data_IF_535441276429
#
_entry.id   IF_535441276429
#
_cell.length_a   1.000
_cell.length_b   1.000
_cell.length_c   1.000
_cell.angle_alpha   90.00
_cell.angle_beta   90.00
_cell.angle_gamma   90.00
#
_symmetry.space_group_name_H-M   'P 1'
#
loop_
_entity.id
_entity.type
_entity.pdbx_description
1 polymer ?
#
# COMPACT_ATOMS: atom_id res chain seq x y z
N UNK A 1 -24.51 -15.48 27.73
CA UNK A 1 -24.77 -14.03 27.77
C UNK A 1 -22.91 -13.24 28.23
N UNK A 2 -22.95 -12.38 27.50
CA UNK A 2 -21.81 -11.21 27.75
C UNK A 2 -21.60 -11.59 29.44
N UNK A 3 -20.44 -11.38 30.09
CA UNK A 3 -20.22 -10.73 30.82
C UNK A 3 -19.96 -9.20 31.31
N UNK A 4 -20.35 -8.81 32.18
CA UNK A 4 -20.76 -7.11 32.45
C UNK A 4 -19.69 -6.36 33.07
N UNK A 5 -19.09 -5.27 33.47
CA UNK A 5 -18.99 -4.77 34.45
C UNK A 5 -19.56 -4.42 36.30
N UNK A 6 -21.05 -4.95 35.71
CA UNK A 6 -21.71 -5.47 36.58
C UNK A 6 -21.56 -6.50 37.14
N UNK A 7 -21.19 -7.24 36.31
CA UNK A 7 -21.29 -8.23 37.22
C UNK A 7 -19.74 -9.07 37.54
N UNK A 8 -18.83 -8.13 37.75
CA UNK A 8 -17.64 -7.90 38.20
C UNK A 8 -17.55 -7.02 39.24
N UNK A 9 -18.70 -6.12 39.33
CA UNK A 9 -18.70 -5.15 40.37
C UNK A 9 -19.18 -5.57 41.66
N UNK A 10 -20.01 -6.78 41.56
CA UNK A 10 -21.77 -7.56 42.43
C UNK A 10 -20.61 -8.27 42.74
N UNK A 11 -19.66 -8.94 41.89
CA UNK A 11 -18.74 -10.03 42.56
C UNK A 11 -17.74 -9.75 43.49
N UNK A 12 -17.28 -8.41 43.02
CA UNK A 12 -15.97 -7.92 44.28
C UNK A 12 -16.62 -7.03 44.91
N UNK A 13 -17.78 -6.47 45.22
CA UNK A 13 -18.49 -5.94 45.99
C UNK A 13 -17.96 -4.25 46.32
N UNK A 14 -17.07 -3.73 44.69
CA UNK A 14 -16.89 -2.84 44.77
C UNK A 14 -17.98 -1.85 43.43
N UNK A 15 -17.59 -0.46 43.53
CA UNK A 15 -18.12 0.32 42.47
C UNK A 15 -17.79 -0.16 41.26
N UNK A 16 -18.97 -0.20 40.41
CA UNK A 16 -19.20 -0.08 38.67
C UNK A 16 -17.69 0.96 38.68
N UNK A 17 -17.76 1.92 39.10
CA UNK A 17 -16.67 2.87 39.37
C UNK A 17 -15.27 2.36 39.10
N UNK A 18 -14.97 2.13 40.21
CA UNK A 18 -14.03 1.75 40.94
C UNK A 18 -13.72 0.11 39.58
N UNK A 19 -14.44 -0.38 39.18
CA UNK A 19 -13.70 -1.60 38.46
C UNK A 19 -13.57 -1.12 37.30
N UNK A 20 -13.98 -0.28 36.64
CA UNK A 20 -14.06 0.35 35.30
C UNK A 20 -12.44 1.30 35.48
N UNK A 21 -12.18 2.07 36.02
CA UNK A 21 -11.02 2.60 36.45
C UNK A 21 -9.86 1.23 36.79
N UNK A 22 -10.06 0.74 37.45
CA UNK A 22 -9.13 -0.81 37.16
C UNK A 22 -8.87 -1.23 36.20
N UNK A 23 -9.92 -1.57 35.79
CA UNK A 23 -9.88 -2.44 33.80
C UNK A 23 -9.06 -1.22 32.95
N UNK A 24 -9.34 -0.23 32.90
CA UNK A 24 -8.99 1.23 31.97
C UNK A 24 -7.44 1.15 32.25
N UNK A 25 -6.88 0.84 33.21
CA UNK A 25 -5.27 1.19 33.64
C UNK A 25 -5.16 2.61 34.49
N UNK A 26 -6.30 3.09 35.10
CA UNK A 26 -6.39 4.34 35.76
C UNK A 26 -6.97 4.36 37.19
N UNK A 27 -6.40 2.98 37.54
CA UNK A 27 -6.43 2.57 39.32
C UNK A 27 -5.21 3.27 39.78
N UNK A 28 -4.10 3.95 39.41
CA UNK A 28 -3.34 4.51 40.31
C UNK A 28 -3.58 6.05 40.22
N UNK A 29 -4.36 7.23 38.96
CA UNK A 29 -4.46 8.32 39.00
C UNK A 29 -5.38 8.40 40.10
N UNK A 30 -6.27 6.97 40.56
CA UNK A 30 -7.68 7.67 41.43
C UNK A 30 -6.82 7.35 42.55
N UNK A 31 -6.00 6.40 43.22
CA UNK A 31 -5.28 6.04 44.40
C UNK A 31 -6.19 4.87 44.82
N UNK A 32 -6.43 3.90 43.65
CA UNK A 32 -6.57 2.58 44.25
C UNK A 32 -5.88 1.65 44.60
N UNK A 33 -5.81 1.32 45.39
CA UNK A 33 -4.54 -0.22 46.28
C UNK A 33 -4.30 -0.92 45.25
N UNK A 34 -3.32 -1.64 45.25
CA UNK A 34 -2.94 -2.60 44.56
C UNK A 34 -3.49 -4.02 44.73
N UNK A 35 -3.80 -4.36 45.94
CA UNK A 35 -4.88 -5.38 46.73
C UNK A 35 -6.14 -5.58 46.16
N UNK A 36 -6.84 -4.25 46.01
CA UNK A 36 -8.11 -3.97 45.06
C UNK A 36 -8.14 -4.69 44.00
N UNK A 37 -6.96 -3.60 43.10
CA UNK A 37 -6.60 -3.63 41.21
C UNK A 37 -6.31 -5.19 41.45
N UNK A 38 -5.58 -6.12 42.06
CA UNK A 38 -5.78 -7.65 42.03
C UNK A 38 -6.78 -8.28 42.01
N UNK A 39 -7.20 -8.05 43.21
CA UNK A 39 -8.71 -8.30 43.35
C UNK A 39 -9.74 -8.75 42.36
N UNK A 40 -9.87 -7.16 41.17
CA UNK A 40 -10.62 -6.70 40.32
C UNK A 40 -10.59 -7.36 38.81
N UNK A 41 -8.16 -7.32 38.88
CA UNK A 41 -8.24 -8.28 37.56
C UNK A 41 -8.48 -9.69 37.50
N UNK A 42 -8.16 -10.20 38.86
CA UNK A 42 -8.42 -12.28 39.09
C UNK A 42 -9.66 -12.38 38.93
N UNK A 43 -11.00 -11.64 39.49
CA UNK A 43 -12.24 -11.87 38.97
C UNK A 43 -12.74 -11.30 37.59
N UNK A 44 -12.17 -10.81 37.00
CA UNK A 44 -12.59 -10.39 35.64
C UNK A 44 -12.18 -11.41 34.87
N UNK A 45 -10.54 -11.85 34.76
CA UNK A 45 -10.19 -13.29 34.42
C UNK A 45 -10.86 -14.30 34.66
N UNK A 46 -11.63 -14.87 35.75
CA UNK A 46 -12.27 -15.81 36.13
C UNK A 46 -13.52 -15.78 35.48
N UNK A 47 -14.07 -14.53 35.02
CA UNK A 47 -15.41 -14.85 34.81
C UNK A 47 -15.08 -15.01 33.13
N UNK A 48 -14.27 -14.25 32.41
CA UNK A 48 -13.74 -14.38 31.03
C UNK A 48 -14.39 -13.20 30.49
N UNK A 49 -13.91 -11.85 30.81
CA UNK A 49 -14.61 -10.61 31.19
C UNK A 49 -13.57 -9.90 29.81
N UNK A 50 -14.20 -9.58 28.83
CA UNK A 50 -13.39 -9.21 27.58
C UNK A 50 -14.08 -7.51 27.65
N UNK A 51 -13.36 -6.42 27.64
CA UNK A 51 -13.30 -4.92 27.69
C UNK A 51 -14.09 -5.01 26.31
N UNK A 52 -15.33 -4.57 26.19
CA UNK A 52 -16.13 -3.85 25.19
C UNK A 52 -15.67 -2.72 24.51
N UNK A 53 -14.58 -2.66 23.40
CA UNK A 53 -14.07 -1.96 22.47
C UNK A 53 -14.89 -1.10 21.82
N UNK A 54 -16.31 -1.30 21.76
CA UNK A 54 -17.19 -0.71 21.15
C UNK A 54 -17.39 0.11 22.09
N UNK A 55 -18.17 -0.11 23.08
CA UNK A 55 -18.40 0.75 24.31
C UNK A 55 -17.43 1.75 24.71
N UNK A 56 -16.35 1.22 24.44
CA UNK A 56 -15.09 1.89 25.05
C UNK A 56 -15.12 3.46 24.12
N UNK A 57 -15.37 3.27 22.62
CA UNK A 57 -15.31 4.02 21.81
C UNK A 57 -16.37 4.70 21.35
N UNK A 58 -17.10 4.73 21.70
CA UNK A 58 -18.82 5.41 22.17
C UNK A 58 -18.54 6.33 22.91
N UNK A 59 -17.53 6.21 24.32
CA UNK A 59 -17.49 7.21 25.57
C UNK A 59 -16.19 8.15 24.94
N UNK A 60 -14.95 7.48 24.31
CA UNK A 60 -13.89 8.60 24.11
C UNK A 60 -14.09 9.18 22.33
N UNK A 61 -15.09 8.70 21.50
CA UNK A 61 -15.47 9.10 20.57
C UNK A 61 -14.26 8.47 19.43
N UNK A 62 -12.76 7.14 19.98
CA UNK A 62 -12.29 6.77 19.26
C UNK A 62 -12.13 5.50 18.94
N UNK A 63 -11.85 4.95 18.01
CA UNK A 63 -12.29 2.88 17.81
C UNK A 63 -10.92 2.52 17.67
N UNK A 64 -9.84 3.21 18.30
CA UNK A 64 -8.95 2.85 18.07
C UNK A 64 -8.32 1.46 16.81
N UNK A 65 -9.44 2.00 15.57
CA UNK A 65 -9.00 1.66 14.47
C UNK A 65 -8.49 2.47 12.89
N UNK A 66 -7.52 1.84 12.74
CA UNK A 66 -6.97 3.16 10.94
C UNK A 66 -7.46 1.86 10.02
N UNK A 67 -8.37 2.16 8.66
CA UNK A 67 -8.45 1.47 7.73
C UNK A 67 -7.54 1.98 6.79
N UNK A 68 -7.29 0.82 5.46
CA UNK A 68 -6.46 0.82 4.60
C UNK A 68 -7.38 0.01 3.66
N UNK A 69 -7.44 0.87 2.13
CA UNK A 69 -8.06 0.61 1.35
C UNK A 69 -6.85 0.23 0.22
N UNK A 70 -7.02 -0.41 -0.61
CA UNK A 70 -5.39 -0.79 -1.47
C UNK A 70 -5.60 -1.84 -2.42
N UNK A 71 -4.79 -1.20 -4.16
CA UNK A 71 -5.46 -1.95 -5.47
C UNK A 71 -5.17 -3.79 -4.88
N UNK A 72 -4.58 -4.10 -4.61
CA UNK A 72 -4.10 -5.61 -4.74
C UNK A 72 -2.95 -6.07 -3.40
N UNK A 73 -3.74 -6.68 -2.23
CA UNK A 73 -3.29 -7.52 -1.03
C UNK A 73 -2.25 -8.15 -1.75
N UNK A 74 -2.59 -8.91 -2.62
CA UNK A 74 -1.50 -10.13 -3.03
C UNK A 74 -0.40 -9.74 -3.52
N UNK A 75 0.01 -8.10 -3.86
CA UNK A 75 1.06 -7.59 -4.32
C UNK A 75 2.08 -7.65 -3.62
N UNK A 76 3.33 -8.29 -3.48
CA UNK A 76 4.36 -8.03 -2.61
C UNK A 76 4.33 -6.36 -1.74
N UNK A 77 4.58 -5.87 -2.96
CA UNK A 77 4.77 -3.95 -2.82
C UNK A 77 3.89 -3.94 -1.36
N UNK A 78 2.34 -3.74 -2.18
CA UNK A 78 1.45 -3.68 -1.41
C UNK A 78 1.71 -4.00 0.19
N UNK A 79 1.95 -5.46 0.07
CA UNK A 79 1.74 -6.52 1.10
C UNK A 79 2.68 -5.66 2.04
N UNK A 80 3.89 -5.61 1.66
CA UNK A 80 5.28 -5.07 2.64
C UNK A 80 4.82 -3.87 3.34
N UNK A 81 4.42 -2.83 2.35
CA UNK A 81 3.87 -1.46 3.16
C UNK A 81 2.94 -1.72 4.71
N UNK A 82 1.98 -2.68 4.14
CA UNK A 82 0.36 -2.58 4.77
C UNK A 82 1.47 -3.35 5.85
N UNK A 83 2.27 -4.28 6.10
CA UNK A 83 2.98 -5.22 6.89
C UNK A 83 3.61 -3.84 7.85
N UNK A 84 4.13 -2.88 7.37
CA UNK A 84 5.19 -1.71 8.14
C UNK A 84 3.96 -0.50 8.87
N UNK A 85 3.16 -0.39 8.30
CA UNK A 85 2.12 0.43 8.38
C UNK A 85 1.29 -0.51 9.69
N UNK A 86 0.97 -1.55 10.12
CA UNK A 86 0.28 -2.45 10.97
C UNK A 86 1.28 -2.40 12.18
N UNK A 87 2.34 -2.54 11.95
CA UNK A 87 3.77 -2.57 12.78
C UNK A 87 3.61 -1.03 13.90
N UNK A 88 3.70 -0.22 12.77
CA UNK A 88 3.73 1.34 13.31
C UNK A 88 1.92 1.83 13.76
N UNK A 89 1.20 1.15 13.33
CA UNK A 89 -0.04 1.18 14.28
C UNK A 89 -0.36 0.83 15.49
N UNK A 90 0.44 -0.40 15.64
CA UNK A 90 0.31 -1.24 17.27
C UNK A 90 1.16 -0.92 17.62
N UNK A 91 2.50 -0.33 17.69
CA UNK A 91 3.07 0.17 18.63
C UNK A 91 2.55 1.32 19.35
N UNK A 92 1.13 1.77 18.90
CA UNK A 92 0.46 3.07 19.44
C UNK A 92 -0.63 3.29 19.31
N UNK A 93 -1.02 1.29 19.80
CA UNK A 93 -2.34 0.74 19.95
C UNK A 93 -3.34 0.83 19.13
N UNK A 94 -3.18 1.08 17.89
CA UNK A 94 -4.48 0.97 16.61
C UNK A 94 -4.22 -0.35 16.12
N UNK A 95 -5.30 -0.82 15.62
CA UNK A 95 -5.74 -1.74 14.91
C UNK A 95 -5.38 -1.44 13.43
N UNK A 96 -5.26 -2.09 12.56
CA UNK A 96 -5.34 -2.27 10.65
C UNK A 96 -6.56 -2.61 10.47
N UNK A 97 -7.41 -2.17 9.56
CA UNK A 97 -8.56 -2.76 8.74
C UNK A 97 -7.79 -2.72 7.37
N UNK A 98 -8.08 -3.64 6.70
CA UNK A 98 -7.95 -4.01 5.36
C UNK A 98 -8.35 -4.29 4.39
N UNK A 99 -8.62 -3.77 3.53
CA UNK A 99 -9.74 -3.84 2.33
C UNK A 99 -8.82 -3.60 0.86
N UNK A 100 -9.10 -4.59 0.45
CA UNK A 100 -8.82 -4.92 -1.13
C UNK A 100 -9.46 -4.53 -2.49
N UNK A 101 -9.62 -3.58 -2.88
CA UNK A 101 -10.01 -2.99 -4.17
C UNK A 101 -10.50 -4.06 -5.10
N UNK A 102 -8.87 -4.36 -5.63
CA UNK A 102 -8.79 -5.05 -6.68
C UNK A 102 -8.41 -4.06 -7.79
N UNK A 103 -8.19 -2.92 -7.93
CA UNK A 103 -7.68 -1.83 -8.49
C UNK A 103 -9.18 -1.34 -9.03
N UNK A 104 -10.30 -1.87 -8.52
CA UNK A 104 -11.82 -1.18 -8.87
C UNK A 104 -11.79 -0.11 -8.17
N UNK A 105 -12.47 1.15 -9.06
CA UNK A 105 -12.95 2.37 -8.19
C UNK A 105 -14.60 2.29 -7.99
N UNK A 106 -15.02 1.40 -7.66
CA UNK A 106 -16.72 1.38 -7.83
C UNK A 106 -16.52 0.03 -6.04
N UNK A 107 -15.53 -0.44 -6.15
CA UNK A 107 -15.46 -0.95 -4.76
C UNK A 107 -14.29 -0.42 -3.53
N UNK A 108 -13.44 0.56 -4.14
CA UNK A 108 -13.12 1.19 -4.01
C UNK A 108 -13.72 2.56 -2.80
N UNK A 109 -14.78 2.87 -3.54
CA UNK A 109 -16.41 3.57 -2.82
C UNK A 109 -16.62 2.69 -1.92
N UNK A 110 -17.32 1.40 -2.06
CA UNK A 110 -17.74 0.72 -1.05
C UNK A 110 -16.88 0.75 -0.14
N UNK A 111 -15.64 0.75 -0.20
CA UNK A 111 -15.57 0.06 1.40
C UNK A 111 -14.88 1.98 1.90
N UNK A 112 -14.73 3.16 1.73
CA UNK A 112 -14.15 3.81 1.91
C UNK A 112 -15.81 4.15 2.87
N UNK A 113 -17.28 3.84 2.10
CA UNK A 113 -18.25 4.14 2.54
C UNK A 113 -18.40 3.07 3.76
N UNK A 114 -18.36 1.98 4.36
CA UNK A 114 -17.88 0.87 5.45
C UNK A 114 -17.40 1.30 6.15
N UNK A 115 -15.81 1.80 6.06
CA UNK A 115 -14.99 2.40 6.96
C UNK A 115 -15.72 3.41 7.25
N UNK A 116 -16.17 4.66 6.58
CA UNK A 116 -16.61 5.55 7.46
C UNK A 116 -17.77 5.07 7.93
N UNK A 117 -19.29 3.96 8.13
CA UNK A 117 -20.02 3.79 8.68
C UNK A 117 -19.25 2.94 10.41
N UNK A 118 -18.12 2.34 9.63
CA UNK A 118 -17.85 2.04 11.12
C UNK A 118 -16.51 2.64 12.09
N UNK A 119 -16.66 4.02 12.10
CA UNK A 119 -16.36 5.51 12.65
C UNK A 119 -14.89 5.18 12.84
N UNK A 120 -13.99 4.35 11.84
CA UNK A 120 -12.46 4.42 11.57
C UNK A 120 -11.99 5.47 12.14
N UNK A 121 -11.04 5.63 12.95
CA UNK A 121 -10.42 7.02 13.48
C UNK A 121 -9.46 7.78 12.31
N UNK A 122 -9.16 6.55 11.23
CA UNK A 122 -8.86 7.68 9.88
C UNK A 122 -8.43 6.84 8.80
N UNK A 123 -8.47 6.68 7.55
CA UNK A 123 -8.29 6.01 6.66
C UNK A 123 -7.32 5.78 5.62
N UNK A 124 -6.07 5.51 5.32
CA UNK A 124 -5.18 5.19 4.58
C UNK A 124 -5.04 4.84 3.38
N UNK A 125 -5.19 5.37 2.17
CA UNK A 125 -5.91 5.13 0.84
C UNK A 125 -5.08 4.98 -0.43
N UNK A 126 -4.66 4.15 -0.93
CA UNK A 126 -3.90 4.22 -2.48
C UNK A 126 -4.98 4.21 -3.74
N UNK A 127 -5.28 5.20 -4.22
CA UNK A 127 -6.07 5.19 -5.04
C UNK A 127 -6.27 4.27 -6.02
N UNK A 128 -6.74 3.45 -6.69
CA UNK A 128 -7.22 2.38 -7.77
C UNK A 128 -7.39 3.31 -8.88
N UNK A 129 -7.57 4.25 -9.21
CA UNK A 129 -7.49 4.92 -10.53
C UNK A 129 -7.36 6.19 -10.08
N UNK A 130 -7.70 7.28 -11.28
CA UNK A 130 -7.78 8.62 -11.48
C UNK A 130 -9.28 9.47 -10.63
N UNK A 131 -10.63 8.42 -10.43
CA UNK A 131 -11.12 9.27 -10.13
C UNK A 131 -11.32 9.98 -8.80
N UNK A 132 -11.70 11.48 -8.66
CA UNK A 132 -11.09 12.20 -7.75
C UNK A 132 -13.15 12.05 -6.70
N UNK A 133 -14.11 11.21 -7.42
CA UNK A 133 -15.35 11.43 -6.81
C UNK A 133 -16.07 10.22 -5.69
N UNK A 134 -14.76 9.62 -5.53
CA UNK A 134 -14.78 9.27 -4.06
C UNK A 134 -13.79 9.94 -3.10
N UNK A 135 -12.79 10.39 -3.20
CA UNK A 135 -12.00 11.46 -2.77
C UNK A 135 -13.10 12.71 -2.29
N UNK A 136 -13.46 13.20 -3.37
CA UNK A 136 -14.45 14.36 -3.22
C UNK A 136 -15.45 14.33 -1.86
N UNK A 137 -15.92 13.07 -1.55
CA UNK A 137 -16.95 12.76 -0.45
C UNK A 137 -16.26 12.97 0.61
N UNK A 138 -15.12 12.01 0.70
CA UNK A 138 -14.29 12.19 1.76
C UNK A 138 -14.14 13.38 2.44
N UNK A 139 -13.20 14.12 1.54
CA UNK A 139 -13.03 15.64 1.85
C UNK A 139 -13.71 16.56 1.74
N UNK A 140 -15.35 16.19 1.22
CA UNK A 140 -16.38 17.63 1.98
C UNK A 140 -16.74 16.88 3.59
N UNK A 141 -16.58 15.61 3.75
CA UNK A 141 -16.91 14.99 5.24
C UNK A 141 -16.18 15.21 6.02
N UNK A 142 -15.12 16.39 5.64
CA UNK A 142 -13.85 16.78 6.34
C UNK A 142 -13.09 15.20 7.52
N UNK A 143 -13.15 14.24 6.59
CA UNK A 143 -12.95 12.71 7.21
C UNK A 143 -11.60 12.86 7.16
N UNK A 144 -10.88 11.85 8.16
CA UNK A 144 -9.16 12.18 8.73
C UNK A 144 -8.65 10.95 7.41
N UNK A 145 -8.32 11.04 6.32
CA UNK A 145 -7.56 10.34 5.54
C UNK A 145 -6.03 11.13 4.93
N UNK A 146 -5.00 9.92 4.35
CA UNK A 146 -4.18 10.17 3.77
C UNK A 146 -4.09 9.47 2.56
N UNK A 147 -2.99 9.64 1.56
CA UNK A 147 -2.87 9.22 0.20
C UNK A 147 -1.24 8.52 0.41
N UNK A 148 -1.66 6.69 0.05
CA UNK A 148 -0.23 6.38 0.14
C UNK A 148 0.16 5.84 -1.28
N UNK A 149 1.95 5.98 -1.45
CA UNK A 149 2.17 5.37 -3.34
C UNK A 149 1.47 5.95 -4.11
N UNK A 150 0.28 6.17 -4.02
CA UNK A 150 -0.44 7.11 -5.45
C UNK A 150 -1.13 8.61 -4.45
N UNK A 151 -1.85 9.29 -5.34
CA UNK A 151 -2.57 10.22 -4.58
C UNK A 151 -3.33 10.65 -5.98
N UNK A 152 -4.52 11.26 -5.48
CA UNK A 152 -5.64 12.15 -6.84
C UNK A 152 -5.31 13.80 -6.75
N UNK A 153 -4.71 14.31 -7.87
CA UNK A 153 -4.29 15.75 -7.78
C UNK A 153 -5.79 16.48 -7.69
N UNK A 154 -5.28 17.93 -6.93
CA UNK A 154 -6.43 18.68 -7.34
C UNK A 154 -7.34 18.56 -5.33
N UNK A 155 -6.68 17.85 -4.62
CA UNK A 155 -7.07 17.63 -3.27
C UNK A 155 -5.60 18.22 -2.23
N UNK A 156 -5.65 18.98 -1.25
CA UNK A 156 -4.87 18.84 -0.34
C UNK A 156 -4.78 18.29 0.93
N UNK A 157 -4.51 16.98 0.87
CA UNK A 157 -4.29 15.82 1.53
C UNK A 157 -2.74 15.41 1.34
N UNK A 158 -2.67 14.88 2.55
CA UNK A 158 -1.23 14.48 3.36
C UNK A 158 -1.03 13.14 2.03
N UNK A 159 -0.12 13.20 1.80
CA UNK A 159 0.60 12.11 0.67
C UNK A 159 1.83 11.59 0.97
N UNK A 160 2.01 10.42 1.37
CA UNK A 160 2.90 9.06 1.40
C UNK A 160 3.39 8.75 0.11
N UNK A 161 4.78 9.55 -0.50
CA UNK A 161 4.84 8.77 -1.69
C UNK A 161 6.63 9.29 -2.50
N UNK A 162 6.68 8.17 -3.13
CA UNK A 162 8.43 8.41 -3.34
C UNK A 162 8.48 9.38 -4.99
N UNK A 163 10.01 9.52 -5.50
CA UNK A 163 10.10 10.40 -6.60
C UNK A 163 9.80 8.76 -7.15
N UNK A 164 8.84 8.99 -8.16
CA UNK A 164 8.85 8.27 -9.15
C UNK A 164 8.98 8.96 -10.25
N UNK A 165 9.64 10.32 -10.82
CA UNK A 165 10.12 10.86 -11.85
C UNK A 165 11.60 10.16 -11.63
N UNK A 166 12.02 10.97 -10.74
CA UNK A 166 13.76 10.48 -10.56
C UNK A 166 14.18 9.24 -10.59
N UNK A 167 13.13 7.96 -9.98
CA UNK A 167 13.30 6.45 -10.05
C UNK A 167 13.53 5.90 -11.72
N UNK A 168 12.30 6.71 -12.28
CA UNK A 168 12.53 6.01 -13.93
C UNK A 168 13.29 7.18 -14.82
N UNK A 169 13.58 8.36 -14.29
CA UNK A 169 14.87 9.15 -15.30
C UNK A 169 16.05 8.39 -15.08
N UNK A 170 16.55 7.68 -13.68
CA UNK A 170 17.66 7.22 -13.58
C UNK A 170 17.66 5.94 -14.15
N UNK A 171 15.94 4.85 -13.98
CA UNK A 171 16.68 3.69 -14.26
C UNK A 171 16.94 3.54 -15.96
N UNK A 172 16.59 4.54 -16.55
CA UNK A 172 16.29 5.18 -18.02
C UNK A 172 17.86 5.66 -18.65
N UNK A 173 18.45 6.47 -17.86
CA UNK A 173 19.47 7.06 -17.82
C UNK A 173 20.61 6.15 -17.58
N UNK A 174 20.60 5.01 -16.72
CA UNK A 174 21.69 3.75 -16.63
C UNK A 174 21.26 2.65 -18.22
N UNK A 175 19.96 2.73 -18.55
CA UNK A 175 20.03 1.74 -19.77
C UNK A 175 20.59 2.56 -20.92
N UNK A 176 20.60 3.98 -21.11
CA UNK A 176 21.13 4.48 -22.04
C UNK A 176 22.62 4.55 -22.26
N UNK A 177 23.19 4.89 -20.82
CA UNK A 177 24.78 4.61 -20.47
C UNK A 177 25.54 3.29 -21.21
N UNK A 178 24.77 2.38 -20.72
CA UNK A 178 24.82 0.88 -20.87
C UNK A 178 24.54 0.64 -22.72
N UNK A 179 24.07 1.08 -23.12
CA UNK A 179 24.44 1.80 -24.80
C UNK A 179 22.97 1.49 -26.00
N UNK A 180 22.26 1.31 -24.54
CA UNK A 180 20.44 1.17 -25.46
C UNK A 180 19.64 2.20 -26.25
N UNK A 181 19.45 2.35 -26.95
CA UNK A 181 18.93 3.44 -27.88
C UNK A 181 17.29 3.32 -28.01
N UNK A 182 17.24 2.03 -28.41
CA UNK A 182 15.55 1.57 -28.16
C UNK A 182 15.38 0.39 -27.02
N UNK A 183 14.46 1.10 -26.18
CA UNK A 183 14.08 1.09 -24.80
C UNK A 183 12.82 0.99 -24.82
N UNK A 184 12.34 0.09 -24.40
CA UNK A 184 10.52 -0.44 -24.34
C UNK A 184 10.20 -0.23 -22.98
N UNK A 185 9.21 0.34 -23.00
CA UNK A 185 8.39 0.89 -21.48
C UNK A 185 7.36 0.06 -21.48
N UNK A 186 7.36 -0.99 -20.43
CA UNK A 186 6.11 -1.78 -20.10
C UNK A 186 5.37 -0.93 -18.87
N UNK A 187 4.72 -0.25 -19.00
CA UNK A 187 3.68 0.73 -18.47
C UNK A 187 2.26 -0.14 -17.46
N UNK A 188 2.19 0.81 -16.47
CA UNK A 188 0.92 0.51 -15.66
C UNK A 188 -0.13 1.28 -16.13
N UNK A 189 -1.42 1.07 -14.91
CA UNK A 189 -2.43 2.40 -15.44
C UNK A 189 -2.47 3.25 -15.72
N UNK A 190 -2.91 3.83 -16.61
CA UNK A 190 -2.19 4.87 -17.21
C UNK A 190 -3.48 6.16 -16.33
N UNK A 191 -3.16 7.32 -16.07
CA UNK A 191 -3.35 8.23 -15.43
C UNK A 191 -2.82 8.06 -14.01
N UNK A 192 -2.45 7.15 -13.53
CA UNK A 192 -2.15 6.75 -12.20
C UNK A 192 -0.63 8.07 -11.75
N UNK A 193 -0.69 8.42 -10.52
CA UNK A 193 0.28 9.23 -10.32
C UNK A 193 1.58 9.07 -10.62
N UNK A 194 1.75 7.92 -10.26
CA UNK A 194 3.10 6.92 -10.43
C UNK A 194 3.12 6.43 -11.81
N UNK A 195 2.42 5.75 -12.78
CA UNK A 195 2.59 5.90 -14.13
C UNK A 195 2.77 7.31 -14.76
N UNK A 196 2.33 7.97 -14.48
CA UNK A 196 2.46 9.31 -15.20
C UNK A 196 3.90 10.00 -15.00
N UNK A 197 3.92 10.16 -13.24
CA UNK A 197 5.79 10.60 -13.21
C UNK A 197 6.57 9.64 -13.90
N UNK A 198 6.64 8.21 -13.75
CA UNK A 198 7.44 7.32 -14.21
C UNK A 198 7.35 7.60 -16.24
N UNK A 199 6.39 7.59 -16.26
CA UNK A 199 6.40 7.76 -17.95
C UNK A 199 7.41 9.37 -18.10
N UNK A 200 6.75 10.13 -17.44
CA UNK A 200 7.50 11.27 -17.56
C UNK A 200 9.15 11.57 -17.45
N UNK A 201 9.91 10.75 -15.99
CA UNK A 201 11.03 10.29 -16.55
C UNK A 201 11.51 9.36 -17.37
N UNK A 202 11.18 8.30 -17.64
CA UNK A 202 11.36 8.28 -19.01
C UNK A 202 11.45 8.86 -20.39
N UNK A 203 10.84 9.65 -20.59
CA UNK A 203 10.45 10.91 -21.30
C UNK A 203 11.33 11.50 -21.30
N UNK A 204 11.84 12.16 -20.46
CA UNK A 204 13.27 13.41 -19.91
C UNK A 204 14.40 12.60 -19.92
N UNK A 205 14.24 11.14 -20.08
CA UNK A 205 16.14 10.68 -20.28
C UNK A 205 15.88 10.41 -21.75
N UNK A 206 15.00 10.40 -22.44
CA UNK A 206 15.37 9.93 -23.95
C UNK A 206 15.96 11.40 -24.40
N UNK A 207 15.39 12.37 -24.05
CA UNK A 207 14.96 13.65 -24.21
C UNK A 207 16.56 14.20 -24.34
N UNK A 208 17.07 13.76 -22.95
CA UNK A 208 18.34 14.62 -22.62
C UNK A 208 19.63 14.06 -23.65
N UNK A 209 19.58 12.78 -23.87
CA UNK A 209 20.11 11.93 -24.69
C UNK A 209 19.88 12.21 -26.35
N UNK A 210 18.81 12.81 -26.48
CA UNK A 210 18.77 13.59 -28.08
C UNK A 210 18.15 11.85 -28.24
N UNK A 211 17.44 11.49 -27.91
CA UNK A 211 16.94 10.04 -28.93
C UNK A 211 15.43 10.09 -28.56
N UNK A 212 15.05 10.04 -29.70
CA UNK A 212 13.42 10.58 -30.08
C UNK A 212 12.39 9.60 -29.58
N UNK A 213 11.68 10.24 -29.23
CA UNK A 213 10.61 8.79 -28.37
C UNK A 213 9.86 8.92 -29.21
N UNK A 214 9.64 6.99 -28.75
CA UNK A 214 8.51 6.32 -30.04
C UNK A 214 7.42 5.99 -29.49
N UNK A 215 6.06 6.52 -29.79
CA UNK A 215 4.87 5.89 -28.96
C UNK A 215 4.83 4.43 -28.85
N UNK A 216 5.17 4.07 -29.45
CA UNK A 216 5.29 2.27 -30.33
C UNK A 216 5.68 1.66 -29.25
N UNK A 217 6.82 2.14 -28.21
CA UNK A 217 7.47 1.06 -27.33
C UNK A 217 6.73 1.82 -26.21
N UNK A 218 5.92 2.21 -25.82
CA UNK A 218 5.15 2.43 -24.64
C UNK A 218 3.97 1.17 -25.08
N UNK A 219 3.99 0.32 -23.80
CA UNK A 219 3.10 -0.44 -24.00
C UNK A 219 2.99 -0.69 -22.43
N UNK A 220 1.18 -0.98 -22.17
CA UNK A 220 1.12 -1.45 -20.91
C UNK A 220 -0.51 -0.85 -20.42
N UNK A 221 -1.74 -1.39 -19.50
CA UNK A 221 -2.43 -1.24 -19.49
C UNK A 221 -3.02 -1.01 -17.88
N UNK A 222 -2.36 -2.12 -17.18
CA UNK A 222 -2.55 -2.37 -15.61
C UNK A 222 -0.86 -2.76 -15.22
N UNK A 223 -1.10 -2.61 -13.93
CA UNK A 223 -0.30 -2.79 -12.86
C UNK A 223 -0.04 -4.86 -12.59
N UNK A 224 -0.49 -5.52 -13.67
CA UNK A 224 -0.78 -6.83 -13.56
C UNK A 224 -0.25 -7.31 -14.31
N UNK A 225 0.56 -9.06 -13.88
CA UNK A 225 1.61 -9.77 -14.35
C UNK A 225 1.19 -10.23 -15.58
N UNK A 226 -0.42 -10.00 -16.31
CA UNK A 226 -0.93 -10.15 -17.56
C UNK A 226 -0.37 -9.38 -18.39
N UNK A 227 -0.67 -8.25 -17.78
CA UNK A 227 -0.27 -7.33 -18.57
C UNK A 227 0.55 -6.56 -18.95
N UNK A 228 2.14 -6.76 -18.24
CA UNK A 228 3.15 -6.81 -18.64
C UNK A 228 3.62 -7.91 -19.56
N UNK A 229 3.11 -8.99 -19.54
CA UNK A 229 3.49 -10.11 -20.66
C UNK A 229 3.01 -10.07 -21.67
N UNK A 230 1.62 -9.55 -22.44
CA UNK A 230 1.18 -8.92 -23.44
C UNK A 230 1.54 -7.40 -23.68
N UNK A 231 2.15 -6.60 -23.14
CA UNK A 231 2.96 -5.42 -23.58
C UNK A 231 4.62 -5.75 -24.02
N UNK A 232 5.49 -6.95 -23.43
CA UNK A 232 6.24 -7.36 -23.98
C UNK A 232 6.38 -8.54 -24.95
N UNK A 233 5.28 -8.87 -25.23
CA UNK A 233 5.08 -9.65 -26.43
C UNK A 233 4.58 -8.68 -27.48
N UNK A 234 3.92 -7.91 -27.37
CA UNK A 234 3.82 -6.87 -28.44
C UNK A 234 5.09 -6.17 -28.59
N UNK A 235 5.87 -5.74 -27.93
CA UNK A 235 6.81 -5.23 -28.24
C UNK A 235 8.22 -6.25 -28.86
N UNK A 236 8.45 -7.53 -28.61
CA UNK A 236 9.27 -8.58 -29.63
C UNK A 236 8.62 -8.60 -30.81
N UNK A 237 7.44 -8.34 -31.16
CA UNK A 237 6.67 -8.77 -32.06
C UNK A 237 6.84 -7.61 -32.88
N UNK A 238 7.60 -6.57 -33.01
CA UNK A 238 7.78 -5.20 -33.43
C UNK A 238 9.41 -5.69 -34.84
N UNK A 239 8.75 -5.40 -35.98
CA UNK A 239 9.86 -5.45 -36.88
C UNK A 239 11.58 -5.24 -36.48
N UNK A 240 11.48 -3.67 -36.06
CA UNK A 240 12.48 -3.88 -34.73
C UNK A 240 12.22 -3.71 -33.45
N UNK A 241 12.77 -4.62 -32.53
CA UNK A 241 12.51 -4.64 -30.73
C UNK A 241 12.77 -3.76 -30.09
N UNK A 242 12.92 -3.50 -29.40
CA UNK A 242 13.79 -2.94 -28.48
C UNK A 242 14.55 -3.68 -27.92
N UNK A 243 15.66 -3.36 -27.42
CA UNK A 243 16.97 -4.12 -26.47
C UNK A 243 17.20 -4.36 -24.77
N UNK A 244 16.37 -3.21 -24.97
CA UNK A 244 16.32 -3.24 -23.31
C UNK A 244 14.05 -2.67 -22.73
N UNK A 245 14.19 -3.54 -21.68
CA UNK A 245 12.64 -2.58 -21.32
C UNK A 245 12.87 -2.47 -19.65
N UNK A 246 12.19 -1.07 -19.63
CA UNK A 246 11.83 -0.84 -18.22
C UNK A 246 10.37 -1.05 -18.31
N UNK A 247 10.42 -1.89 -17.18
CA UNK A 247 8.81 -2.30 -16.60
C UNK A 247 8.55 -1.38 -15.06
N UNK A 248 7.40 -0.92 -15.05
CA UNK A 248 6.81 -0.38 -13.76
C UNK A 248 6.34 -0.43 -12.87
N UNK A 249 6.97 -1.84 -13.23
CA UNK A 249 6.13 -2.67 -11.52
C UNK A 249 6.79 -4.10 -11.36
N UNK A 250 6.99 -4.49 -10.33
CA UNK A 250 7.67 -5.68 -9.81
C UNK A 250 6.45 -6.99 -10.60
N UNK A 251 5.07 -6.69 -10.41
CA UNK A 251 4.33 -7.89 -11.47
C UNK A 251 4.06 -7.15 -12.39
N UNK A 252 4.45 -6.40 -13.05
CA UNK A 252 4.62 -6.11 -14.57
C UNK A 252 6.12 -6.58 -15.22
N UNK A 253 7.07 -6.69 -14.49
CA UNK A 253 8.20 -7.06 -14.69
C UNK A 253 8.27 -8.72 -14.95
N UNK A 254 7.31 -9.35 -13.77
CA UNK A 254 6.74 -10.91 -13.68
C UNK A 254 6.39 -11.09 -15.30
N UNK A 255 5.35 -10.38 -15.62
CA UNK A 255 5.13 -10.72 -16.75
C UNK A 255 5.65 -10.92 -17.74
N UNK A 256 6.83 -9.49 -18.06
CA UNK A 256 7.93 -9.09 -19.09
C UNK A 256 9.16 -11.03 -18.86
N UNK A 257 9.31 -10.92 -17.85
CA UNK A 257 10.17 -12.20 -17.85
C UNK A 257 9.61 -13.28 -18.40
N UNK A 258 8.30 -13.93 -18.29
CA UNK A 258 7.35 -15.22 -18.78
C UNK A 258 7.72 -14.70 -20.08
N UNK A 259 7.50 -13.65 -20.68
CA UNK A 259 7.53 -13.52 -22.15
C UNK A 259 8.98 -13.35 -22.92
N UNK A 260 10.02 -13.34 -22.01
CA UNK A 260 11.40 -13.51 -22.58
C UNK A 260 11.55 -15.31 -22.01
N UNK A 261 11.15 -15.56 -21.21
CA UNK A 261 11.09 -17.08 -21.46
C UNK A 261 10.43 -17.96 -22.62
N UNK A 262 9.29 -17.43 -22.82
CA UNK A 262 8.62 -18.47 -23.74
C UNK A 262 9.19 -17.63 -25.12
N UNK A 263 10.09 -17.21 -25.19
CA UNK A 263 11.21 -16.97 -26.58
C UNK A 263 12.75 -17.10 -26.51
N UNK A 264 12.37 -18.21 -25.53
CA UNK A 264 14.03 -18.43 -25.36
C UNK A 264 15.21 -17.27 -25.64
N UNK A 265 15.08 -15.99 -24.59
CA UNK A 265 15.89 -15.09 -25.13
C UNK A 265 16.74 -14.99 -23.81
N UNK A 266 17.59 -14.75 -23.92
CA UNK A 266 18.68 -14.63 -22.35
C UNK A 266 18.83 -13.01 -22.24
N UNK A 267 18.92 -12.82 -20.65
CA UNK A 267 18.76 -11.75 -20.05
C UNK A 267 20.76 -11.86 -19.57
N UNK A 268 21.65 -10.53 -19.81
CA UNK A 268 21.02 -9.50 -20.59
C UNK A 268 21.37 -9.50 -22.27
N UNK A 269 22.05 -10.57 -22.58
CA UNK A 269 22.74 -10.91 -23.76
C UNK A 269 21.36 -10.48 -25.04
N UNK A 270 20.17 -11.58 -25.09
CA UNK A 270 19.37 -10.67 -25.88
C UNK A 270 18.79 -9.63 -25.80
N UNK A 271 18.33 -9.22 -24.68
CA UNK A 271 17.75 -8.04 -23.76
C UNK A 271 17.69 -8.00 -22.25
N UNK A 272 18.16 -6.49 -21.77
CA UNK A 272 18.17 -6.14 -21.10
C UNK A 272 16.83 -5.58 -20.47
N UNK A 273 17.04 -5.72 -18.94
CA UNK A 273 15.92 -5.66 -18.22
C UNK A 273 15.98 -4.65 -17.23
N UNK A 274 14.92 -3.34 -16.63
CA UNK A 274 15.27 -2.88 -15.26
C UNK A 274 13.73 -3.39 -14.85
N UNK A 275 13.27 -3.17 -13.39
CA UNK A 275 12.20 -3.20 -12.67
C UNK A 275 12.36 -2.58 -12.02
N UNK A 276 10.95 -1.43 -12.26
CA UNK A 276 10.94 -0.55 -11.23
C UNK A 276 9.98 -1.25 -9.89
N UNK A 277 10.37 -1.73 -8.74
CA UNK A 277 9.98 -2.18 -7.81
C UNK A 277 11.25 -3.34 -8.03
N UNK A 278 11.62 -3.90 -6.40
CA UNK A 278 12.45 -5.01 -6.25
C UNK A 278 11.58 -6.26 -6.00
N UNK A 279 11.86 -7.04 -6.35
CA UNK A 279 11.84 -8.43 -6.86
C UNK A 279 12.31 -9.42 -5.94
N UNK A 280 11.68 -9.82 -4.76
CA UNK A 280 12.16 -10.60 -3.37
C UNK A 280 13.00 -11.76 -4.21
N UNK A 281 12.71 -12.51 -5.06
CA UNK A 281 12.77 -13.90 -5.47
C UNK A 281 14.87 -13.08 -7.14
N UNK A 282 14.53 -12.02 -7.21
CA UNK A 282 15.88 -11.60 -8.11
C UNK A 282 17.24 -12.02 -8.06
N UNK A 283 17.11 -12.33 -7.00
CA UNK A 283 18.37 -12.92 -6.95
C UNK A 283 18.77 -14.43 -7.10
N UNK A 284 17.63 -15.01 -7.16
CA UNK A 284 17.51 -16.40 -7.36
C UNK A 284 17.30 -17.24 -8.92
N UNK A 285 17.18 -15.53 -9.12
CA UNK A 285 17.21 -16.23 -11.57
C UNK A 285 18.45 -16.23 -11.81
N UNK A 286 18.22 -16.59 -12.92
CA UNK A 286 20.03 -17.60 -13.25
C UNK A 286 20.61 -15.97 -13.75
N UNK A 287 20.23 -14.87 -14.27
CA UNK A 287 20.64 -13.50 -14.30
C UNK A 287 19.73 -12.30 -13.28
N UNK A 288 20.38 -11.70 -12.54
CA UNK A 288 20.29 -11.18 -11.19
C UNK A 288 19.78 -9.97 -12.10
N UNK A 289 18.32 -9.09 -11.99
CA UNK A 289 17.77 -8.17 -12.21
C UNK A 289 18.23 -6.98 -11.50
N UNK A 290 18.14 -5.64 -12.55
CA UNK A 290 18.91 -4.37 -11.45
C UNK A 290 17.13 -3.69 -11.45
N UNK A 291 17.05 -3.28 -10.25
CA UNK A 291 15.81 -2.70 -9.94
C UNK A 291 16.09 -1.28 -9.51
N UNK A 292 14.73 -0.48 -9.60
CA UNK A 292 14.83 0.71 -8.85
C UNK A 292 13.90 0.57 -7.44
N UNK A 293 14.65 -0.15 -6.21
CA UNK A 293 14.15 -0.41 -4.79
C UNK A 293 13.26 0.77 -4.29
N UNK A 294 12.05 0.90 -3.76
CA UNK A 294 11.24 1.97 -2.92
C UNK A 294 11.80 1.72 -1.64
N UNK A 295 11.79 2.42 -0.89
CA UNK A 295 11.94 2.16 0.51
C UNK A 295 10.71 2.28 1.35
N UNK A 296 9.61 0.81 1.56
CA UNK A 296 8.38 0.56 1.78
C UNK A 296 8.60 0.60 3.39
N UNK A 297 9.77 0.45 4.11
CA UNK A 297 9.63 0.50 5.24
C UNK A 297 9.54 1.95 5.37
N UNK A 298 10.12 2.99 5.16
CA UNK A 298 9.87 4.38 5.74
C UNK A 298 8.96 4.80 5.02
N UNK A 299 7.94 4.31 4.36
CA UNK A 299 6.96 4.62 3.69
C UNK A 299 5.15 4.19 4.43
N UNK A 300 5.81 3.02 5.30
CA UNK A 300 5.18 2.99 6.08
C UNK A 300 4.90 2.89 7.77
N UNK A 301 6.22 4.02 8.33
CA UNK A 301 6.36 4.77 9.39
C UNK A 301 5.96 6.22 9.18
#
# INVERSE_FOLDING_TARGET
MSVTLKDIANKTEFDVSTVSRVLNGYAEKHGISESTQDLILRVADDLGYRPNKLARGLRTKETKNIGIILPDISNPFFATITRHVQETLSKHGYSLIVNNSGGDTESEMEYINLMSSWDVDGLIIIPSGESADNIRKLYRKEEVFIFLDRYIEGFEVPSVTIDNYKGALDATNYLIEKGHRRIGLAQGLEGTSTNKKRLAGYKEALRRHKIDFDENLVRGEFFWKESGYRSSSKLFEMSNPPTAILALSDMITLGVLRAVDERDLSIPDDISIISFDDIQFASFIESPLTAISQPTEKMGV
#
